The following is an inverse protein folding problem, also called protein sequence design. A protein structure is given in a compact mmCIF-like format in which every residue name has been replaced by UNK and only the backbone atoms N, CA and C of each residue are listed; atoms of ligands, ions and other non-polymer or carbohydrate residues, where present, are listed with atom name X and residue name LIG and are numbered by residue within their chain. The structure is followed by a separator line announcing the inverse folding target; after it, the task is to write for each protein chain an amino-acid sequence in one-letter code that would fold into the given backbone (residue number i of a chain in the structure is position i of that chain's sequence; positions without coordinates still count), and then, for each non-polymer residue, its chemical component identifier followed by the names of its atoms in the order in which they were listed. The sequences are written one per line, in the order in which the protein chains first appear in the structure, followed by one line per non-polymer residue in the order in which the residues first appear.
data_IF_078295052091
#
_entry.id   IF_078295052091
#
_cell.length_a   1.000
_cell.length_b   1.000
_cell.length_c   1.000
_cell.angle_alpha   90.00
_cell.angle_beta   90.00
_cell.angle_gamma   90.00
#
_symmetry.space_group_name_H-M   'P 1'
#
loop_
_entity.id
_entity.type
_entity.pdbx_description
1 polymer ?
#
# COMPACT_ATOMS: atom_id res chain seq x y z
N UNK A 1 -13.73 2.26 1.98
CA UNK A 1 -12.30 1.38 1.92
C UNK A 1 -11.25 1.47 2.52
N UNK A 2 -10.39 0.63 3.04
CA UNK A 2 -8.84 0.78 3.46
C UNK A 2 -8.02 0.26 3.42
N UNK A 3 -6.88 0.50 2.99
CA UNK A 3 -5.91 -0.74 2.52
C UNK A 3 -4.45 -0.22 3.29
N UNK A 4 -3.73 -1.14 3.98
CA UNK A 4 -2.30 -1.00 4.35
C UNK A 4 -1.71 -0.67 3.58
N UNK A 5 -0.48 0.27 3.80
CA UNK A 5 0.53 0.95 3.29
C UNK A 5 1.14 -0.14 2.28
N UNK A 6 1.21 -1.73 2.72
CA UNK A 6 2.09 -2.76 1.76
C UNK A 6 0.99 -3.12 0.84
N UNK A 7 -0.25 -2.94 1.00
CA UNK A 7 -1.06 -3.76 -0.07
C UNK A 7 -0.85 -2.99 -1.16
N UNK A 8 -0.65 -1.20 -0.99
CA UNK A 8 -0.97 -0.57 -1.74
C UNK A 8 0.64 -0.29 -2.27
N UNK A 9 1.99 -0.76 -2.22
CA UNK A 9 3.44 -1.03 -2.22
C UNK A 9 2.99 -2.40 -2.86
N UNK A 10 2.87 -3.55 -2.74
CA UNK A 10 2.99 -4.61 -3.58
C UNK A 10 2.07 -4.73 -4.61
N UNK A 11 0.62 -4.58 -4.21
CA UNK A 11 -0.33 -5.00 -5.16
C UNK A 11 -1.03 -3.95 -5.48
N UNK A 12 -0.86 -2.81 -6.50
CA UNK A 12 -1.59 -1.56 -6.13
C UNK A 12 -2.45 -1.93 -7.57
N UNK A 13 -2.35 -2.31 -8.22
CA UNK A 13 -4.02 -3.02 -9.81
C UNK A 13 -4.89 -3.51 -9.02
N UNK A 14 -4.30 -4.77 -7.33
CA UNK A 14 -5.64 -5.14 -7.04
C UNK A 14 -6.04 -4.33 -6.13
N UNK A 15 -5.79 -3.48 -5.34
CA UNK A 15 -6.24 -1.95 -5.06
C UNK A 15 -7.28 -1.29 -5.93
N UNK A 16 -6.36 -0.93 -7.02
CA UNK A 16 -7.30 -0.50 -7.88
C UNK A 16 -8.96 -1.08 -8.38
N UNK A 17 -8.52 -2.37 -8.52
CA UNK A 17 -9.72 -3.51 -8.44
C UNK A 17 -10.63 -3.50 -7.59
N UNK A 18 -10.73 -3.47 -6.33
CA UNK A 18 -11.10 -3.12 -5.15
C UNK A 18 -12.15 -2.12 -5.25
N UNK A 19 -11.27 -0.71 -5.71
CA UNK A 19 -11.72 0.63 -5.95
C UNK A 19 -12.75 1.07 -6.98
N UNK A 20 -12.35 0.25 -7.88
CA UNK A 20 -13.61 0.38 -9.55
C UNK A 20 -14.80 -1.06 -9.22
N UNK A 21 -14.40 -2.16 -8.60
CA UNK A 21 -15.64 -2.81 -8.04
C UNK A 21 -16.51 -1.84 -7.09
N UNK A 22 -16.15 -0.91 -6.16
CA UNK A 22 -17.16 0.03 -4.98
C UNK A 22 -17.68 1.24 -6.37
N UNK A 23 -16.76 1.88 -7.21
CA UNK A 23 -17.51 2.25 -8.14
C UNK A 23 -18.39 1.24 -8.59
N UNK A 24 -18.18 0.73 -9.85
CA UNK A 24 -19.08 -0.02 -10.43
C UNK A 24 -20.62 -0.79 -9.66
N UNK A 25 -20.71 -1.23 -8.38
CA UNK A 25 -21.36 -1.29 -7.27
C UNK A 25 -21.85 0.44 -6.83
N UNK A 26 -21.33 1.16 -6.76
CA UNK A 26 -22.78 2.71 -6.35
C UNK A 26 -23.19 3.51 -7.92
N UNK A 27 -22.20 3.44 -8.63
CA UNK A 27 -22.61 3.95 -9.98
C UNK A 27 -23.11 3.12 -11.06
N UNK A 28 -22.89 2.19 -11.05
CA UNK A 28 -23.41 0.99 -12.02
C UNK A 28 -22.40 0.92 -13.36
N UNK A 29 -21.23 1.59 -13.06
CA UNK A 29 -20.09 1.78 -14.52
C UNK A 29 -19.03 0.81 -14.33
N UNK A 30 -19.43 -0.06 -14.62
CA UNK A 30 -18.20 -1.37 -15.11
C UNK A 30 -17.02 -1.41 -15.66
N UNK A 31 -16.62 0.21 -17.15
CA UNK A 31 -15.90 0.26 -17.30
C UNK A 31 -14.41 0.17 -16.42
N UNK A 32 -13.96 0.78 -15.60
CA UNK A 32 -13.26 0.65 -14.79
C UNK A 32 -12.87 -0.83 -14.24
N UNK A 33 -13.49 -1.54 -13.67
CA UNK A 33 -13.74 -2.97 -13.46
C UNK A 33 -13.42 -4.15 -14.89
N UNK A 34 -13.91 -4.36 -15.75
CA UNK A 34 -13.71 -4.78 -16.91
C UNK A 34 -11.94 -4.77 -17.04
N UNK A 35 -11.66 -3.36 -16.86
CA UNK A 35 -10.31 -3.52 -17.23
C UNK A 35 -9.33 -4.11 -16.41
N UNK A 36 -9.85 -4.70 -15.27
CA UNK A 36 -8.83 -4.90 -14.03
C UNK A 36 -9.64 -6.34 -14.06
N UNK A 37 -10.21 -6.96 -14.49
CA UNK A 37 -11.02 -8.51 -14.17
C UNK A 37 -10.45 -9.58 -14.06
N UNK A 38 -8.90 -9.58 -15.28
CA UNK A 38 -7.83 -10.55 -15.21
C UNK A 38 -6.90 -10.38 -13.55
N UNK A 39 -7.26 -9.30 -13.19
CA UNK A 39 -6.28 -8.98 -11.76
C UNK A 39 -7.22 -9.68 -10.48
N UNK A 40 -5.87 -10.25 -9.80
CA UNK A 40 -6.00 -10.94 -8.47
C UNK A 40 -7.16 -10.08 -6.87
N UNK A 41 -7.71 -10.19 -7.23
CA UNK A 41 -8.87 -9.67 -5.76
C UNK A 41 -7.41 -9.27 -5.00
N UNK A 42 -7.76 -8.37 -4.03
CA UNK A 42 -7.35 -7.81 -3.30
C UNK A 42 -7.67 -9.06 -1.56
N UNK A 43 -6.59 -9.30 -1.02
CA UNK A 43 -6.92 -10.04 0.34
C UNK A 43 -7.31 -9.31 1.23
N UNK A 44 -8.33 -9.23 1.86
CA UNK A 44 -8.31 -8.34 3.67
C UNK A 44 -7.04 -8.24 4.12
N UNK A 45 -6.47 -7.13 4.56
CA UNK A 45 -5.88 -7.46 5.83
C UNK A 45 -6.55 -6.86 7.23
N UNK A 46 -6.35 -7.14 8.31
CA UNK A 46 -6.67 -7.16 9.59
C UNK A 46 -6.01 -5.57 9.95
N UNK A 47 -7.44 -4.80 10.11
CA UNK A 47 -6.50 -3.39 11.08
C UNK A 47 -5.49 -3.77 12.20
N UNK A 48 -4.22 -3.19 12.32
CA UNK A 48 -3.31 -3.06 13.30
C UNK A 48 -4.01 -3.01 14.32
N UNK A 49 -3.64 -3.28 15.62
CA UNK A 49 -3.73 -3.21 17.07
C UNK A 49 -2.90 -1.92 17.40
N UNK A 50 -3.38 -0.87 18.44
CA UNK A 50 -1.93 0.31 19.03
C UNK A 50 -0.99 -0.71 19.04
N UNK A 51 -0.80 -1.93 19.62
CA UNK A 51 0.75 -2.21 20.08
C UNK A 51 0.63 -3.28 18.85
N UNK A 52 0.24 -3.76 18.14
CA UNK A 52 1.09 -4.19 16.93
C UNK A 52 1.61 -3.38 15.86
N UNK A 53 0.27 -1.54 16.10
CA UNK A 53 1.68 -0.45 15.23
C UNK A 53 2.80 -0.17 15.79
N UNK A 54 2.91 0.06 16.89
CA UNK A 54 3.93 0.60 17.68
C UNK A 54 4.68 0.12 17.44
N UNK A 55 4.74 -1.83 17.79
CA UNK A 55 5.82 -3.09 17.06
C UNK A 55 6.50 -2.53 15.77
N UNK A 56 5.73 -2.49 14.77
CA UNK A 56 5.96 -1.87 13.36
C UNK A 56 7.01 -1.09 13.30
N UNK A 57 6.73 0.26 14.04
CA UNK A 57 7.33 1.67 13.87
C UNK A 57 8.71 0.92 14.68
N UNK A 58 9.03 0.52 15.09
CA UNK A 58 9.48 0.50 16.70
C UNK A 58 10.33 -0.77 15.13
N UNK A 59 10.11 -1.43 14.82
CA UNK A 59 11.40 -2.42 13.99
C UNK A 59 11.65 -1.91 12.28
N UNK A 60 11.05 -0.96 12.09
CA UNK A 60 10.65 -0.15 10.82
C UNK A 60 10.46 -1.12 9.51
N UNK A 61 9.20 -1.95 9.86
CA UNK A 61 8.56 -2.39 9.24
C UNK A 61 7.87 -2.45 7.57
N UNK A 62 7.62 -1.17 7.61
CA UNK A 62 7.93 -0.69 6.04
C UNK A 62 9.02 -0.87 5.49
N UNK A 63 10.21 -0.72 5.79
CA UNK A 63 11.55 -0.73 4.88
C UNK A 63 11.46 -2.79 4.35
N UNK A 64 10.48 -3.52 4.91
CA UNK A 64 10.69 -4.59 4.46
C UNK A 64 9.91 -4.91 3.21
N UNK A 65 9.20 -4.10 2.77
CA UNK A 65 8.25 -4.23 1.35
C UNK A 65 8.69 -3.35 0.26
N UNK A 66 9.45 -1.87 1.28
CA UNK A 66 9.76 -1.07 0.14
C UNK A 66 11.30 -1.13 0.09
N UNK A 67 11.92 -2.39 0.17
CA UNK A 67 13.62 -2.56 -0.31
C UNK A 67 13.25 -2.70 -2.17
N UNK A 68 12.60 -3.54 -2.30
CA UNK A 68 12.19 -4.09 -3.84
C UNK A 68 12.16 -2.70 -4.58
N UNK A 69 11.09 -1.96 -4.43
CA UNK A 69 11.02 -0.45 -4.81
C UNK A 69 12.12 0.74 -4.78
N UNK A 70 13.41 0.20 -4.15
CA UNK A 70 14.31 0.98 -3.59
C UNK A 70 15.68 0.44 -4.47
N UNK A 71 15.68 -0.98 -4.89
CA UNK A 71 16.18 -1.36 -5.54
C UNK A 71 16.98 -0.35 -7.35
N UNK A 72 15.18 -0.43 -7.71
CA UNK A 72 15.88 0.65 -8.89
C UNK A 72 16.14 2.07 -8.66
N UNK A 73 15.20 2.61 -7.83
CA UNK A 73 15.34 4.12 -7.50
C UNK A 73 16.60 4.66 -6.43
N UNK A 74 17.36 3.95 -5.82
CA UNK A 74 18.39 4.26 -5.42
C UNK A 74 19.94 4.76 -6.05
N UNK A 75 19.49 4.83 -7.44
CA UNK A 75 20.44 5.41 -8.11
C UNK A 75 20.24 6.93 -8.27
N UNK A 76 20.07 7.79 -7.42
CA UNK A 76 19.92 8.97 -7.00
C UNK A 76 18.53 9.90 -6.93
N UNK A 77 18.31 9.71 -5.79
CA UNK A 77 18.13 11.22 -5.31
C UNK A 77 17.46 11.19 -4.23
N UNK A 78 18.35 12.29 -3.26
CA UNK A 78 17.81 12.98 -1.79
C UNK A 78 16.42 12.94 -1.36
N UNK A 79 15.44 12.73 -2.14
CA UNK A 79 13.52 12.27 -2.10
C UNK A 79 13.70 11.55 -1.14
N UNK A 80 14.17 10.07 -1.74
CA UNK A 80 14.00 9.09 -0.74
C UNK A 80 14.03 8.73 0.35
N UNK A 81 15.56 9.33 0.96
CA UNK A 81 15.68 9.22 2.37
C UNK A 81 14.80 9.72 3.55
N UNK A 82 13.78 11.29 2.74
CA UNK A 82 12.95 12.21 3.60
C UNK A 82 11.61 10.86 4.20
N UNK A 83 11.51 10.37 2.91
CA UNK A 83 10.05 8.99 3.54
C UNK A 83 10.31 8.41 4.78
N UNK A 84 11.70 7.51 3.88
CA UNK A 84 12.48 7.01 5.35
C UNK A 84 12.25 7.63 6.58
N UNK A 85 13.12 8.99 6.55
CA UNK A 85 12.54 9.64 7.84
C UNK A 85 11.24 9.70 8.36
N UNK A 86 10.43 9.82 7.95
CA UNK A 86 8.76 9.87 8.32
C UNK A 86 8.32 8.98 9.01
N UNK A 87 9.18 7.58 8.28
CA UNK A 87 8.52 6.26 8.80
C UNK A 87 9.03 6.53 10.15
N UNK A 88 10.73 6.38 10.24
CA UNK A 88 11.35 6.71 11.78
C UNK A 88 10.65 7.48 12.51
N UNK A 89 10.20 8.51 11.88
CA UNK A 89 9.63 9.73 13.04
C UNK A 89 8.37 9.75 13.86
N UNK A 90 7.67 8.48 13.43
CA UNK A 90 6.25 8.00 14.02
C UNK A 90 6.65 7.58 15.50
N UNK A 91 6.97 9.14 15.97
CA UNK A 91 7.05 8.94 17.96
C UNK A 91 6.69 9.92 17.97
N UNK A 92 5.41 10.52 18.33
CA UNK A 92 4.68 10.99 18.92
C UNK A 92 3.58 10.73 19.75
#
# INVERSE_FOLDING_TARGET
MRFTERQAVEAPLSCCKAIAQVIAEVIEDKRYWNQLESVANLLPQRPWTVTGAKRMARNNYCLSYLKEELGGVLRGTKSSLRFLEKCKQGRR
#
